data_IF_587388624825
#
_entry.id   IF_587388624825
#
_cell.length_a   1.000
_cell.length_b   1.000
_cell.length_c   1.000
_cell.angle_alpha   90.00
_cell.angle_beta   90.00
_cell.angle_gamma   90.00
#
_symmetry.space_group_name_H-M   'P 1'
#
loop_
_entity.id
_entity.type
_entity.pdbx_description
1 polymer ?
#
# COMPACT_ATOMS: atom_id res chain seq x y z
N UNK A 1 6.46 -18.40 8.43
CA UNK A 1 5.89 -16.73 7.06
C UNK A 1 6.53 -16.23 8.37
N UNK A 2 7.48 -15.25 7.56
CA UNK A 2 8.46 -14.29 9.12
C UNK A 2 7.61 -12.70 8.26
N UNK A 3 6.92 -12.47 9.50
CA UNK A 3 6.38 -11.28 9.95
C UNK A 3 7.43 -10.12 9.62
N UNK A 4 7.27 -9.41 8.39
CA UNK A 4 8.03 -8.05 8.63
C UNK A 4 8.08 -7.20 9.86
N UNK A 5 9.33 -6.95 10.28
CA UNK A 5 9.18 -6.32 11.54
C UNK A 5 8.27 -4.97 11.41
N UNK A 6 7.59 -4.57 12.94
CA UNK A 6 6.80 -3.17 12.69
C UNK A 6 7.94 -2.13 12.53
N UNK A 7 7.63 -1.43 11.77
CA UNK A 7 8.47 0.27 12.19
C UNK A 7 8.89 0.51 13.36
N UNK A 8 9.95 1.25 13.47
CA UNK A 8 10.56 1.45 14.75
C UNK A 8 9.89 2.95 14.90
N UNK A 9 9.55 3.80 13.96
CA UNK A 9 8.83 4.81 13.78
C UNK A 9 7.68 4.50 14.15
N UNK A 10 6.80 5.03 15.25
CA UNK A 10 5.40 5.10 15.67
C UNK A 10 4.42 6.13 14.52
N UNK A 11 5.30 7.19 14.50
CA UNK A 11 4.40 8.51 13.84
C UNK A 11 4.10 7.77 12.38
N UNK A 12 5.12 7.20 11.38
CA UNK A 12 5.15 6.08 10.32
C UNK A 12 4.14 4.99 10.22
N UNK A 13 3.71 4.41 11.38
CA UNK A 13 2.98 3.48 11.58
C UNK A 13 1.41 3.73 11.61
N UNK A 14 1.41 4.82 12.55
CA UNK A 14 -0.26 5.56 12.78
C UNK A 14 -0.66 6.48 11.67
N UNK A 15 0.13 6.91 10.67
CA UNK A 15 0.14 7.41 9.44
C UNK A 15 -0.46 6.56 8.13
N UNK A 16 0.30 4.88 8.15
CA UNK A 16 0.06 4.19 7.28
C UNK A 16 -1.65 3.40 8.07
N UNK A 17 -1.63 3.25 8.92
CA UNK A 17 -2.37 2.72 9.51
C UNK A 17 -4.11 3.96 9.12
N UNK A 18 -4.14 4.90 9.41
CA UNK A 18 -4.82 6.26 9.13
C UNK A 18 -5.32 6.13 7.48
N UNK A 19 -4.07 6.03 6.82
CA UNK A 19 -4.15 6.01 5.54
C UNK A 19 -5.01 4.59 4.62
N UNK A 20 -4.52 3.41 4.94
CA UNK A 20 -5.22 2.35 5.05
C UNK A 20 -6.44 1.92 5.32
N UNK A 21 -7.09 2.76 6.48
CA UNK A 21 -8.45 2.26 7.01
C UNK A 21 -9.16 3.19 6.15
N UNK A 22 -8.41 4.36 5.55
CA UNK A 22 -9.90 5.05 4.72
C UNK A 22 -10.43 4.20 3.53
N UNK A 23 -9.23 3.81 2.71
CA UNK A 23 -9.81 3.03 0.86
C UNK A 23 -8.45 2.08 0.89
N UNK A 24 -8.85 0.92 0.51
CA UNK A 24 -7.38 -0.01 -0.48
C UNK A 24 -7.00 1.18 -1.20
N UNK A 25 -5.25 1.28 -1.25
CA UNK A 25 -4.52 1.87 -1.95
C UNK A 25 -3.35 0.85 -2.18
N UNK A 26 -2.71 1.61 -3.55
CA UNK A 26 -1.30 0.69 -4.30
C UNK A 26 -0.46 1.24 -3.26
N UNK A 27 0.41 0.10 -3.22
CA UNK A 27 1.47 0.17 -3.15
C UNK A 27 2.48 1.76 -3.79
N UNK A 28 2.08 2.37 -4.95
CA UNK A 28 2.96 3.17 -5.22
C UNK A 28 1.95 4.92 -4.68
N UNK A 29 0.75 4.63 -4.27
CA UNK A 29 -0.16 5.04 -3.77
C UNK A 29 0.31 6.08 -2.68
N UNK A 30 0.32 4.36 -2.03
CA UNK A 30 0.95 4.83 -0.19
C UNK A 30 2.01 5.07 -0.08
N UNK A 31 3.32 4.87 -0.66
CA UNK A 31 4.60 5.32 -1.24
C UNK A 31 4.51 6.91 -1.24
N UNK A 32 3.74 7.73 -2.05
CA UNK A 32 3.51 8.59 -2.47
C UNK A 32 2.98 9.23 -1.05
N UNK A 33 1.83 9.18 -0.53
CA UNK A 33 1.27 9.90 0.55
C UNK A 33 2.21 9.91 1.53
N UNK A 34 3.23 8.99 1.67
CA UNK A 34 3.91 8.69 3.03
C UNK A 34 5.25 10.03 2.33
N UNK A 35 5.53 9.80 1.09
CA UNK A 35 6.68 10.84 1.06
C UNK A 35 5.94 12.65 1.08
N UNK A 36 4.43 12.79 1.12
CA UNK A 36 3.89 13.85 0.87
C UNK A 36 3.62 14.25 2.59
N UNK A 37 4.47 13.26 3.84
CA UNK A 37 4.03 13.53 4.55
C UNK A 37 5.81 13.62 5.74
N UNK A 38 6.27 13.77 4.96
CA UNK A 38 8.15 14.48 5.07
C UNK A 38 8.79 13.12 5.60
N UNK A 39 8.61 12.10 5.84
CA UNK A 39 9.24 10.62 5.81
C UNK A 39 10.22 10.36 5.06
N UNK A 40 11.62 9.64 5.87
CA UNK A 40 12.14 9.11 5.05
C UNK A 40 12.35 8.41 4.16
N UNK A 41 12.71 8.30 2.95
CA UNK A 41 12.61 6.83 1.93
C UNK A 41 13.06 5.56 2.81
N UNK A 42 13.42 5.10 3.82
CA UNK A 42 14.11 4.26 4.55
C UNK A 42 13.27 3.84 5.14
N UNK A 43 12.17 4.81 6.48
CA UNK A 43 10.48 4.72 6.82
C UNK A 43 9.46 4.04 6.07
N UNK A 44 9.69 4.85 5.06
CA UNK A 44 8.57 4.07 4.26
C UNK A 44 8.62 2.86 3.65
N UNK A 45 10.03 2.67 2.93
CA UNK A 45 10.08 1.31 2.78
C UNK A 45 9.87 0.05 3.61
N UNK A 46 10.31 0.88 4.86
CA UNK A 46 10.36 0.00 6.54
C UNK A 46 8.44 -0.11 6.27
N UNK A 47 7.87 0.71 6.30
CA UNK A 47 6.32 0.95 6.73
C UNK A 47 5.40 -0.13 5.40
N UNK A 48 6.16 -0.21 3.80
CA UNK A 48 5.56 -0.68 2.77
C UNK A 48 6.11 -2.21 3.11
N UNK A 49 7.13 -2.87 3.73
CA UNK A 49 7.26 -3.96 3.50
C UNK A 49 6.29 -4.36 5.01
N UNK A 50 6.83 -3.99 5.90
CA UNK A 50 5.12 -4.13 7.16
C UNK A 50 3.88 -4.59 6.63
N UNK A 51 3.56 -3.38 5.88
CA UNK A 51 1.91 -3.70 5.40
C UNK A 51 1.37 -4.29 4.51
N UNK A 52 2.71 -4.58 3.61
CA UNK A 52 2.56 -6.11 2.58
C UNK A 52 2.63 -7.31 3.20
N UNK A 53 3.16 -7.16 4.10
CA UNK A 53 3.27 -8.66 5.02
C UNK A 53 2.67 -8.89 5.90
N UNK A 54 1.52 -8.05 6.14
CA UNK A 54 0.43 -7.68 7.11
C UNK A 54 -0.87 -8.17 6.03
N UNK A 55 -0.76 -8.04 4.82
CA UNK A 55 -1.89 -8.02 3.72
C UNK A 55 -2.60 -6.36 3.68
N UNK A 56 -2.28 -5.67 3.94
CA UNK A 56 -3.22 -4.54 4.35
C UNK A 56 -2.59 -3.74 2.45
N UNK A 57 -1.57 -4.16 2.03
CA UNK A 57 -1.55 -3.35 0.50
C UNK A 57 -2.23 -4.61 -0.27
N UNK A 58 -2.79 -4.52 -0.97
CA UNK A 58 -4.13 -5.13 -1.43
C UNK A 58 -3.39 -4.95 -3.23
N UNK A 59 -1.94 -5.42 -3.48
CA UNK A 59 -2.04 -5.60 -5.19
C UNK A 59 -2.98 -6.42 -6.04
N UNK A 60 -2.66 -7.54 -5.58
CA UNK A 60 -3.58 -8.50 -5.75
C UNK A 60 -4.97 -8.70 -6.29
N UNK A 61 -5.89 -7.67 -5.58
CA UNK A 61 -7.29 -7.55 -5.63
C UNK A 61 -7.08 -6.37 -6.48
N UNK A 62 -5.99 -5.42 -6.21
CA UNK A 62 -6.02 -3.79 -6.96
C UNK A 62 -5.89 -4.57 -8.69
N UNK A 63 -5.16 -5.49 -9.08
CA UNK A 63 -4.64 -6.13 -10.19
C UNK A 63 -5.79 -6.73 -10.89
N UNK A 64 -6.67 -7.28 -10.02
CA UNK A 64 -7.77 -8.00 -10.58
C UNK A 64 -8.82 -7.23 -10.73
N UNK A 65 -9.22 -5.89 -10.71
CA UNK A 65 -9.64 -4.90 -10.42
C UNK A 65 -10.11 -4.12 -11.74
N UNK A 66 -8.34 -3.58 -11.68
CA UNK A 66 -8.13 -3.22 -12.86
C UNK A 66 -8.11 -4.11 -14.20
N UNK A 67 -8.09 -5.38 -14.51
CA UNK A 67 -7.94 -5.96 -15.18
C UNK A 67 -9.72 -6.18 -15.69
N UNK A 68 -10.54 -6.44 -14.27
CA UNK A 68 -11.73 -6.37 -14.79
C UNK A 68 -12.47 -4.75 -15.31
N UNK A 69 -12.00 -3.50 -14.99
CA UNK A 69 -12.19 -2.67 -15.58
C UNK A 69 -11.59 -1.95 -16.75
N UNK A 70 -10.75 -2.43 -17.03
CA UNK A 70 -9.91 -2.60 -18.52
C UNK A 70 -10.50 -3.63 -19.27
N UNK A 71 -10.58 -4.65 -18.82
CA UNK A 71 -11.73 -5.85 -20.01
C UNK A 71 -12.82 -4.99 -20.66
N UNK A 72 -13.48 -4.62 -19.26
CA UNK A 72 -14.70 -3.76 -19.70
C UNK A 72 -14.65 -2.20 -20.64
N UNK A 73 -13.49 -1.85 -20.91
CA UNK A 73 -13.06 -0.56 -22.27
C UNK A 73 -12.25 -1.31 -23.04
N UNK A 74 -11.99 -2.04 -23.64
CA UNK A 74 -11.39 -3.13 -24.61
C UNK A 74 -12.41 -4.27 -24.86
N UNK A 75 -13.58 -4.32 -25.04
CA UNK A 75 -14.12 -5.59 -25.40
C UNK A 75 -13.78 -6.46 -26.37
N UNK A 76 -13.18 -7.95 -25.85
CA UNK A 76 -13.18 -9.16 -26.32
C UNK A 76 -14.66 -9.47 -26.82
N UNK A 77 -14.46 -9.17 -28.60
CA UNK A 77 -15.28 -9.62 -29.59
C UNK A 77 -14.52 -10.21 -30.04
#
# INVERSE_FOLDING_TARGET
MANAPKPTNREIVSASLRLLAMRDMSRAEFERKLAAKEFTPEEIAEAVVWCEAEGWLNEARYAEVVARRLGYRYGAS
#
